data_IF_131244954938
#
_entry.id   IF_131244954938
#
_cell.length_a   1.000
_cell.length_b   1.000
_cell.length_c   1.000
_cell.angle_alpha   90.00
_cell.angle_beta   90.00
_cell.angle_gamma   90.00
#
_symmetry.space_group_name_H-M   'P 1'
#
loop_
_entity.id
_entity.type
_entity.pdbx_description
1 polymer ?
#
# COMPACT_ATOMS: atom_id res chain seq x y z
N UNK A 1 -2.93 -8.58 4.52
CA UNK A 1 -3.28 -7.70 4.42
C UNK A 1 -2.29 -6.83 4.90
N UNK A 2 -2.19 -5.40 5.16
CA UNK A 2 -1.24 -4.45 5.28
C UNK A 2 -1.77 -2.82 5.88
N UNK A 3 -1.12 -2.14 6.64
CA UNK A 3 -1.78 -1.42 7.10
C UNK A 3 -0.58 -0.19 6.95
N UNK A 4 0.14 0.45 6.33
CA UNK A 4 1.08 2.27 6.98
C UNK A 4 2.61 1.40 6.58
N UNK A 5 2.97 0.73 5.89
CA UNK A 5 4.28 0.26 5.67
C UNK A 5 5.64 1.42 5.43
N UNK A 6 4.87 2.00 4.50
CA UNK A 6 5.65 3.51 4.40
C UNK A 6 5.45 4.19 5.42
N UNK A 7 6.86 5.21 5.68
CA UNK A 7 6.06 6.69 6.59
C UNK A 7 5.85 7.37 5.93
N UNK A 8 5.77 8.97 6.58
CA UNK A 8 4.75 10.04 5.68
C UNK A 8 5.05 10.61 4.62
N UNK A 9 6.56 11.00 4.49
CA UNK A 9 7.21 11.21 3.15
C UNK A 9 7.22 10.34 2.24
N UNK A 10 7.06 8.77 2.60
CA UNK A 10 7.09 7.68 1.58
C UNK A 10 8.71 7.90 1.15
N UNK A 11 9.59 8.40 1.94
CA UNK A 11 11.17 7.93 1.43
C UNK A 11 11.35 6.68 1.66
N UNK A 12 10.84 6.16 3.00
CA UNK A 12 11.27 4.99 3.94
C UNK A 12 10.46 4.31 4.41
N UNK A 13 10.55 2.59 4.79
CA UNK A 13 9.75 2.20 5.13
C UNK A 13 9.21 2.53 6.79
N UNK A 14 8.37 2.67 7.21
CA UNK A 14 8.16 2.67 8.81
C UNK A 14 8.54 2.20 9.74
N UNK A 15 9.38 2.71 10.66
CA UNK A 15 9.40 1.49 12.11
C UNK A 15 8.83 1.38 12.55
N UNK A 16 8.90 0.06 13.09
CA UNK A 16 7.72 -0.66 13.99
C UNK A 16 8.85 -1.84 14.27
N UNK A 17 7.72 -2.70 15.14
CA UNK A 17 7.62 -4.29 15.52
C UNK A 17 8.50 -4.92 13.95
N UNK A 18 7.45 -4.90 13.00
CA UNK A 18 7.30 -5.47 12.20
C UNK A 18 9.02 -4.78 11.25
N UNK A 19 8.75 -3.78 10.87
CA UNK A 19 9.57 -3.55 9.93
C UNK A 19 11.07 -4.16 10.86
N UNK A 20 11.27 -3.47 11.87
CA UNK A 20 12.79 -3.61 12.78
C UNK A 20 13.37 -5.05 13.31
N UNK A 21 12.29 -5.54 13.20
CA UNK A 21 12.51 -7.33 13.06
C UNK A 21 12.46 -8.08 11.80
N UNK A 22 11.72 -8.10 11.40
CA UNK A 22 11.92 -8.67 9.88
C UNK A 22 12.30 -7.91 8.50
N UNK A 23 12.77 -6.81 8.34
CA UNK A 23 12.81 -5.82 7.30
C UNK A 23 11.44 -6.03 6.55
N UNK A 24 11.34 -5.05 5.09
CA UNK A 24 10.24 -5.35 4.56
C UNK A 24 9.42 -6.23 4.07
N UNK A 25 10.31 -7.72 3.70
CA UNK A 25 9.43 -8.39 3.86
C UNK A 25 8.80 -9.28 4.13
N UNK A 26 8.07 -8.49 5.73
CA UNK A 26 6.84 -8.50 6.43
C UNK A 26 5.86 -8.59 5.73
N UNK A 27 5.82 -7.63 4.87
CA UNK A 27 4.15 -7.53 4.30
C UNK A 27 4.15 -7.96 2.91
N UNK A 28 5.14 -8.51 2.42
CA UNK A 28 4.83 -9.93 1.51
C UNK A 28 4.37 -11.07 2.85
N UNK A 29 5.02 -11.85 3.64
CA UNK A 29 4.87 -12.58 4.54
C UNK A 29 3.33 -12.25 5.30
N UNK A 30 3.14 -10.83 5.25
CA UNK A 30 1.65 -10.72 6.16
C UNK A 30 0.51 -10.60 4.75
N UNK A 31 0.66 -10.73 3.32
CA UNK A 31 0.12 -11.16 2.13
C UNK A 31 -0.19 -12.78 2.17
N UNK A 32 1.08 -13.45 2.23
CA UNK A 32 0.99 -14.86 1.94
C UNK A 32 0.39 -15.49 2.75
N UNK A 33 0.49 -15.25 4.16
CA UNK A 33 -0.43 -15.86 5.51
C UNK A 33 -1.43 -15.73 5.02
N UNK A 34 -2.11 -14.26 5.01
CA UNK A 34 -3.15 -14.00 4.94
C UNK A 34 -4.33 -15.31 3.82
N UNK A 35 -3.48 -14.73 2.78
CA UNK A 35 -4.06 -16.00 1.81
C UNK A 35 -4.31 -17.05 2.31
N UNK A 36 -3.16 -17.93 2.30
CA UNK A 36 -3.54 -19.49 3.35
C UNK A 36 -4.43 -19.76 4.01
N UNK A 37 -4.59 -18.34 5.13
CA UNK A 37 -5.43 -18.59 6.22
C UNK A 37 -6.78 -18.62 5.77
N UNK A 38 -7.02 -17.77 4.90
CA UNK A 38 -8.29 -17.68 4.27
C UNK A 38 -8.72 -18.53 3.04
N UNK A 39 -7.88 -19.01 2.64
CA UNK A 39 -8.00 -20.24 1.22
C UNK A 39 -8.14 -19.31 -0.25
N UNK A 40 -7.62 -17.91 0.18
CA UNK A 40 -8.06 -17.09 -0.90
C UNK A 40 -9.19 -16.62 -0.88
N UNK A 41 -10.54 -16.64 -0.26
CA UNK A 41 -11.87 -16.48 -0.30
C UNK A 41 -11.83 -14.76 -0.21
N UNK A 42 -11.13 -14.40 0.56
CA UNK A 42 -10.95 -12.78 0.90
C UNK A 42 -10.47 -12.02 -0.07
N UNK A 43 -10.82 -10.83 0.17
CA UNK A 43 -10.11 -9.90 -0.73
C UNK A 43 -9.27 -9.36 0.23
N UNK A 44 -7.52 -9.35 0.03
CA UNK A 44 -6.94 -9.21 0.86
C UNK A 44 -5.62 -7.58 0.15
N UNK A 45 -5.99 -6.18 1.24
CA UNK A 45 -5.86 -4.83 0.88
C UNK A 45 -4.70 -4.54 1.17
N UNK A 46 -3.44 -3.50 0.91
CA UNK A 46 -2.58 -2.56 1.37
C UNK A 46 -3.82 -1.38 1.85
N UNK A 47 -3.47 -0.60 2.74
CA UNK A 47 -4.17 0.60 3.27
C UNK A 47 -3.57 2.12 3.76
N UNK A 48 -3.60 3.13 3.12
CA UNK A 48 -2.66 4.07 3.42
C UNK A 48 -2.84 5.14 3.29
N UNK A 49 -2.50 6.41 4.02
CA UNK A 49 -2.89 7.68 4.00
C UNK A 49 -1.87 8.63 2.91
N UNK A 50 -2.26 9.66 2.70
CA UNK A 50 -1.03 10.31 1.42
C UNK A 50 -1.11 9.80 0.27
N UNK A 51 -1.71 8.62 -0.28
CA UNK A 51 -1.04 8.17 -1.37
C UNK A 51 -1.67 8.79 -2.82
N UNK A 52 -3.31 9.61 -2.42
CA UNK A 52 -3.74 10.48 -3.32
C UNK A 52 -2.81 11.76 -3.41
N UNK A 53 -1.85 12.55 -2.63
CA UNK A 53 -1.28 13.82 -2.48
C UNK A 53 0.46 13.49 -2.41
N UNK A 54 0.61 12.55 -2.27
CA UNK A 54 2.31 11.76 -2.02
C UNK A 54 3.05 11.29 -3.26
N UNK A 55 3.30 11.51 -4.72
CA UNK A 55 3.37 10.88 -5.77
C UNK A 55 4.63 9.62 -5.42
N UNK A 56 5.29 10.14 -4.45
CA UNK A 56 6.72 9.23 -4.33
C UNK A 56 6.31 7.68 -3.51
N UNK A 57 5.66 8.40 -2.27
CA UNK A 57 4.84 7.35 -1.63
C UNK A 57 4.38 6.54 -2.49
N UNK A 58 3.06 7.22 -3.35
CA UNK A 58 2.39 6.15 -3.72
C UNK A 58 3.02 5.10 -4.88
N UNK A 59 4.58 5.81 -5.48
CA UNK A 59 5.21 4.46 -6.15
C UNK A 59 5.99 3.95 -5.81
N UNK A 60 6.30 4.37 -4.42
CA UNK A 60 7.04 3.12 -3.74
C UNK A 60 6.10 1.90 -3.03
N UNK A 61 4.69 2.07 -3.03
CA UNK A 61 3.54 1.06 -2.25
C UNK A 61 3.54 0.82 -4.08
N UNK A 62 3.06 0.93 -4.46
CA UNK A 62 2.43 0.62 -6.77
C UNK A 62 3.79 -1.11 -6.44
N UNK A 63 5.30 0.02 -6.44
CA UNK A 63 6.27 -1.15 -6.52
C UNK A 63 6.43 -2.20 -5.50
N UNK A 64 6.01 -2.08 -4.30
CA UNK A 64 5.97 -3.31 -3.55
C UNK A 64 5.08 -4.00 -4.10
N UNK A 65 3.83 -3.60 -4.17
CA UNK A 65 2.39 -4.71 -4.36
C UNK A 65 2.52 -5.26 -5.92
N UNK A 66 3.50 -4.84 -6.86
CA UNK A 66 3.75 -5.53 -8.25
C UNK A 66 4.76 -6.74 -7.40
N UNK A 67 5.92 -6.40 -7.12
CA UNK A 67 6.49 -7.20 -6.83
C UNK A 67 5.93 -8.57 -6.04
N UNK A 68 5.58 -8.13 -4.88
CA UNK A 68 4.63 -8.81 -4.14
C UNK A 68 3.75 -9.98 -5.43
N UNK A 69 2.55 -9.75 -6.06
CA UNK A 69 2.35 -9.88 -7.07
C UNK A 69 2.89 -10.73 -7.96
N UNK A 70 3.94 -10.23 -8.72
CA UNK A 70 4.88 -11.36 -9.35
C UNK A 70 5.28 -12.37 -8.82
N UNK A 71 5.67 -12.66 -7.43
CA UNK A 71 5.54 -13.84 -6.54
C UNK A 71 4.71 -15.01 -6.90
N UNK A 72 3.31 -14.50 -7.48
CA UNK A 72 2.11 -15.33 -7.33
C UNK A 72 1.67 -14.53 -5.82
N UNK A 73 1.96 -13.86 -4.84
CA UNK A 73 0.84 -13.46 -3.54
C UNK A 73 0.14 -12.68 -4.16
N UNK A 74 -1.54 -13.63 -3.37
CA UNK A 74 -2.52 -12.27 -3.48
C UNK A 74 -2.54 -10.86 -2.85
N UNK A 75 -2.94 -10.17 -3.87
CA UNK A 75 -3.03 -8.29 -3.69
C UNK A 75 -3.89 -7.99 -4.46
N UNK A 76 -5.12 -7.99 -3.92
CA UNK A 76 -6.71 -7.36 -4.53
C UNK A 76 -6.57 -6.22 -4.87
N UNK A 77 -6.51 -4.95 -3.82
CA UNK A 77 -6.56 -3.67 -3.73
C UNK A 77 -5.46 -2.61 -2.73
N UNK A 78 -6.15 -1.72 -3.03
CA UNK A 78 -5.40 -0.90 -2.49
C UNK A 78 -6.36 -0.13 -1.75
N UNK A 79 -6.52 0.10 -0.42
CA UNK A 79 -7.75 1.03 0.30
C UNK A 79 -6.84 2.17 0.42
N UNK A 80 -7.59 3.46 0.16
CA UNK A 80 -7.66 4.46 0.38
C UNK A 80 -7.84 5.70 1.44
N UNK A 81 -7.02 5.71 2.53
CA UNK A 81 -8.42 6.08 3.62
C UNK A 81 -8.42 7.99 3.31
N UNK A 82 -8.55 8.30 2.74
CA UNK A 82 -8.98 9.36 2.45
C UNK A 82 -8.66 10.66 3.36
N UNK A 83 -7.67 10.75 4.13
CA UNK A 83 -7.38 11.61 5.28
C UNK A 83 -7.07 13.07 3.66
N UNK A 84 -7.97 13.95 3.43
CA UNK A 84 -7.87 15.29 2.75
C UNK A 84 -8.59 16.40 3.36
N UNK A 85 -7.96 17.49 2.96
CA UNK A 85 -8.32 18.68 3.36
C UNK A 85 -8.82 19.65 2.43
N UNK A 86 -9.98 20.33 2.36
CA UNK A 86 -10.98 20.94 1.70
C UNK A 86 -10.22 21.25 0.57
N UNK A 87 -9.31 21.90 0.20
CA UNK A 87 -8.16 22.45 -0.66
C UNK A 87 -7.29 21.70 -1.34
N UNK A 88 -7.45 20.32 -0.89
CA UNK A 88 -6.56 19.18 -1.31
C UNK A 88 -7.68 18.50 -2.34
N UNK A 89 -9.01 18.43 -2.11
CA UNK A 89 -10.18 17.34 -3.46
C UNK A 89 -10.64 18.07 -5.12
N UNK A 90 -9.43 19.10 -5.45
CA UNK A 90 -9.82 19.68 -6.11
C UNK A 90 -8.34 19.93 -7.16
N UNK A 91 -7.43 18.95 -6.46
CA UNK A 91 -6.15 18.68 -6.92
C UNK A 91 -6.14 18.28 -8.19
N UNK A 92 -5.28 18.68 -10.04
CA UNK A 92 -5.08 17.83 -10.82
C UNK A 92 -4.17 16.37 -10.05
N UNK A 93 -3.55 16.69 -9.20
CA UNK A 93 -2.82 15.38 -8.34
C UNK A 93 -3.17 14.30 -7.97
N UNK A 94 -4.39 14.52 -7.22
CA UNK A 94 -5.20 13.34 -7.09
C UNK A 94 -5.86 12.71 -8.39
N UNK A 95 -6.56 13.45 -9.04
CA UNK A 95 -6.73 13.14 -10.65
C UNK A 95 -5.82 11.93 -11.30
N UNK A 96 -4.37 12.49 -11.42
CA UNK A 96 -3.06 11.83 -11.59
C UNK A 96 -3.08 10.53 -10.99
N UNK A 97 -2.68 10.60 -9.28
CA UNK A 97 -2.49 9.68 -8.46
C UNK A 97 -3.80 8.37 -8.72
N UNK A 98 -4.71 8.65 -8.61
CA UNK A 98 -5.78 7.59 -8.66
C UNK A 98 -5.85 6.99 -9.75
N UNK A 99 -5.35 7.32 -11.07
CA UNK A 99 -5.38 6.47 -12.60
C UNK A 99 -4.21 5.53 -12.22
N UNK A 100 -3.22 6.20 -11.46
CA UNK A 100 -2.00 5.16 -11.32
C UNK A 100 -2.19 3.41 -10.56
N UNK A 101 -3.56 4.11 -10.06
CA UNK A 101 -3.89 2.34 -8.85
C UNK A 101 -4.92 2.60 -9.88
N UNK A 102 -5.80 2.80 -11.05
CA UNK A 102 -6.61 2.01 -11.55
C UNK A 102 -6.13 1.25 -12.31
N UNK A 103 -5.35 1.81 -13.53
CA UNK A 103 -4.83 1.16 -14.68
C UNK A 103 -3.51 0.24 -14.01
#
# INVERSE_FOLDING_TARGET
MVNEAFDEHGANYRPGIWFNNLGIEWVEKAFKYAEQATNGEVSLFYNDYHLLINPVKLDKVLNLLDNIRKKGIKVDGIGLQGHLFAFTTISPLIHHNLRKIVN
#
